data_IF_683358012203
#
_entry.id   IF_683358012203
#
_cell.length_a   1.000
_cell.length_b   1.000
_cell.length_c   1.000
_cell.angle_alpha   90.00
_cell.angle_beta   90.00
_cell.angle_gamma   90.00
#
_symmetry.space_group_name_H-M   'P 1'
#
loop_
_entity.id
_entity.type
_entity.pdbx_description
1 polymer ?
#
# COMPACT_ATOMS: atom_id res chain seq x y z
N UNK A 1 -31.16 -0.61 -0.17
CA UNK A 1 -29.84 -0.55 -0.90
C UNK A 1 -28.33 -0.98 -0.18
N UNK A 2 -27.65 -1.25 -0.64
CA UNK A 2 -26.55 -2.44 -0.01
C UNK A 2 -25.27 -0.99 0.48
N UNK A 3 -24.99 -1.45 1.82
CA UNK A 3 -24.02 -1.02 2.40
C UNK A 3 -22.94 -1.29 2.33
N UNK A 4 -21.77 -0.62 2.41
CA UNK A 4 -20.09 -0.87 1.62
C UNK A 4 -19.65 -0.50 3.33
N UNK A 5 -18.59 -1.55 4.03
CA UNK A 5 -18.09 -1.12 5.20
C UNK A 5 -16.88 -0.97 4.85
N UNK A 6 -16.07 -0.30 4.98
CA UNK A 6 -14.24 -0.23 4.71
C UNK A 6 -13.67 -0.15 5.87
N UNK A 7 -12.94 -1.52 6.03
CA UNK A 7 -11.98 -1.51 7.16
C UNK A 7 -10.61 -1.45 7.03
N UNK A 8 -9.83 -0.53 7.76
CA UNK A 8 -8.44 0.07 7.48
C UNK A 8 -7.81 -1.31 8.67
N UNK A 9 -7.01 -2.06 7.76
CA UNK A 9 -5.90 -2.67 8.90
C UNK A 9 -4.79 -2.52 8.18
N UNK A 10 -4.45 -1.63 7.53
CA UNK A 10 -3.06 -1.46 7.07
C UNK A 10 -2.43 -0.88 7.97
N UNK A 11 -2.41 -0.55 9.26
CA UNK A 11 -1.71 0.03 10.35
C UNK A 11 -1.17 0.94 10.22
N UNK A 12 -1.40 1.78 9.33
CA UNK A 12 -1.07 2.83 8.72
C UNK A 12 -2.02 4.04 9.74
N UNK A 13 -1.29 4.86 10.17
CA UNK A 13 -1.18 5.97 11.38
C UNK A 13 -2.56 6.62 11.40
N UNK A 14 -3.57 6.42 12.15
CA UNK A 14 -5.38 6.49 12.29
C UNK A 14 -5.17 8.21 12.02
N UNK A 15 -3.87 9.09 11.63
CA UNK A 15 -3.89 10.86 11.44
C UNK A 15 -3.80 10.61 10.26
N UNK A 16 -3.54 9.87 9.31
CA UNK A 16 -3.22 9.60 7.75
C UNK A 16 -4.97 9.65 7.03
N UNK A 17 -5.30 10.15 6.26
CA UNK A 17 -6.20 10.19 5.70
C UNK A 17 -6.35 9.32 4.43
N UNK A 18 -6.94 8.40 4.49
CA UNK A 18 -7.02 7.33 3.59
C UNK A 18 -7.92 7.82 2.26
N UNK A 19 -7.68 7.63 0.94
CA UNK A 19 -8.70 7.70 -0.19
C UNK A 19 -9.11 6.03 -0.66
N UNK A 20 -10.56 6.49 -0.42
CA UNK A 20 -10.81 5.17 -1.05
C UNK A 20 -11.53 5.37 -2.58
N UNK A 21 -11.56 4.77 -3.74
CA UNK A 21 -12.00 5.04 -4.90
C UNK A 21 -13.46 4.16 -4.81
N UNK A 22 -14.39 4.47 -5.03
CA UNK A 22 -15.68 3.62 -5.68
C UNK A 22 -16.03 4.40 -7.26
N UNK A 23 -15.59 3.45 -8.29
CA UNK A 23 -15.80 4.04 -9.68
C UNK A 23 -14.70 5.38 -10.10
N UNK A 24 -16.16 6.24 -10.16
CA UNK A 24 -15.06 7.86 -10.27
C UNK A 24 -15.41 8.64 -9.01
N UNK A 25 -15.82 8.04 -8.30
CA UNK A 25 -16.04 8.67 -6.96
C UNK A 25 -14.96 8.86 -5.00
N UNK A 26 -14.18 9.85 -5.07
CA UNK A 26 -13.28 9.43 -4.40
C UNK A 26 -13.97 9.55 -3.00
N UNK A 27 -13.96 9.05 -1.96
CA UNK A 27 -14.29 9.30 -0.47
C UNK A 27 -13.11 8.99 0.42
N UNK A 28 -12.84 9.92 0.78
CA UNK A 28 -11.44 10.58 1.79
C UNK A 28 -12.18 10.10 3.19
N UNK A 29 -11.31 9.31 3.86
CA UNK A 29 -11.76 9.23 5.84
C UNK A 29 -10.32 8.72 6.39
N UNK A 30 -10.73 9.08 7.35
CA UNK A 30 -9.56 9.06 8.78
C UNK A 30 -10.04 8.30 9.74
N UNK A 31 -9.21 6.80 10.29
CA UNK A 31 -9.30 6.16 10.89
C UNK A 31 -9.49 4.82 10.59
N UNK A 32 -10.18 3.74 11.49
CA UNK A 32 -10.18 2.32 11.18
C UNK A 32 -11.00 2.16 10.04
N UNK A 33 -12.71 2.10 10.15
CA UNK A 33 -13.78 2.33 9.69
C UNK A 33 -14.12 3.09 9.13
N UNK A 34 -15.04 3.21 7.70
CA UNK A 34 -15.62 4.11 7.25
C UNK A 34 -17.17 3.03 6.60
N UNK A 35 -18.47 3.68 6.81
CA UNK A 35 -19.69 3.31 6.12
C UNK A 35 -19.95 4.10 5.38
N UNK A 36 -20.19 3.44 3.75
CA UNK A 36 -20.77 3.83 2.77
C UNK A 36 -22.47 3.43 2.92
N UNK A 37 -23.19 4.31 2.84
CA UNK A 37 -24.55 4.25 2.45
C UNK A 37 -24.98 4.15 1.05
N UNK A 38 -26.01 3.80 0.78
CA UNK A 38 -26.87 4.17 -1.07
C UNK A 38 -25.86 3.54 -2.47
N UNK A 39 -24.68 2.30 -1.69
CA UNK A 39 -24.30 1.80 -2.55
C UNK A 39 -25.37 0.76 -3.76
N UNK A 40 -25.14 0.94 -5.19
CA UNK A 40 -25.84 -0.04 -6.31
C UNK A 40 -25.68 -1.39 -6.14
N UNK A 41 -26.56 -1.76 -6.60
CA UNK A 41 -25.89 -3.45 -6.97
C UNK A 41 -25.60 -3.69 -8.07
N UNK A 42 -24.32 -4.17 -8.21
CA UNK A 42 -23.61 -4.28 -9.90
C UNK A 42 -22.36 -4.33 -9.34
N UNK A 43 -21.38 -4.04 -10.51
CA UNK A 43 -20.46 -4.25 -10.38
C UNK A 43 -20.01 -3.14 -10.54
N UNK A 44 -18.71 -2.69 -9.87
CA UNK A 44 -18.13 -1.80 -9.01
C UNK A 44 -16.83 -1.84 -9.59
N UNK A 45 -15.59 -1.10 -9.69
CA UNK A 45 -14.28 -1.11 -9.31
C UNK A 45 -13.60 -0.38 -7.86
N UNK A 46 -13.14 -0.57 -7.31
CA UNK A 46 -12.51 -0.25 -5.87
C UNK A 46 -10.72 -0.06 -6.15
N UNK A 47 -10.70 0.69 -5.34
CA UNK A 47 -9.30 1.12 -5.17
C UNK A 47 -8.89 2.18 -4.37
N UNK A 48 -7.52 2.02 -3.68
CA UNK A 48 -7.26 2.81 -2.26
C UNK A 48 -5.98 3.48 -2.19
N UNK A 49 -5.62 4.53 -1.68
CA UNK A 49 -4.68 5.02 -1.82
C UNK A 49 -4.03 6.04 -0.62
N UNK A 50 -3.44 6.17 -0.02
CA UNK A 50 -2.71 7.07 0.87
C UNK A 50 -1.56 7.54 0.89
N UNK A 51 -1.33 8.81 0.62
CA UNK A 51 0.05 9.39 0.45
C UNK A 51 0.63 8.86 -0.95
N UNK A 52 1.78 8.09 -0.84
CA UNK A 52 2.55 7.22 -1.60
C UNK A 52 1.86 6.21 -2.07
N UNK A 53 1.23 5.35 -1.23
CA UNK A 53 1.02 4.28 -1.29
C UNK A 53 -0.43 4.04 -1.93
N UNK A 54 -0.52 2.87 -2.81
CA UNK A 54 -1.46 2.76 -3.55
C UNK A 54 -1.99 1.44 -3.54
N UNK A 55 -3.06 0.61 -4.19
CA UNK A 55 -3.52 -0.81 -4.34
C UNK A 55 -3.84 -0.92 -5.83
N UNK A 56 -3.99 -2.26 -6.05
CA UNK A 56 -4.66 -2.48 -7.29
C UNK A 56 -5.97 -2.18 -7.44
N UNK A 57 -6.29 -1.78 -8.65
CA UNK A 57 -7.52 -1.47 -8.81
C UNK A 57 -8.51 -3.02 -9.18
N UNK A 58 -9.28 -3.12 -8.60
CA UNK A 58 -10.10 -4.40 -8.39
C UNK A 58 -11.52 -4.29 -8.85
N UNK A 59 -12.09 -5.26 -9.75
CA UNK A 59 -13.57 -5.06 -9.39
C UNK A 59 -14.03 -6.25 -8.64
N UNK A 60 -15.23 -5.55 -8.09
CA UNK A 60 -16.13 -6.20 -6.77
C UNK A 60 -17.58 -6.05 -7.68
N UNK A 61 -18.43 -7.23 -7.53
CA UNK A 61 -19.72 -7.08 -7.83
C UNK A 61 -20.49 -7.17 -6.25
N UNK A 62 -21.64 -6.02 -6.41
CA UNK A 62 -22.03 -6.29 -4.83
C UNK A 62 -23.27 -6.52 -5.16
N UNK A 63 -23.64 -8.12 -4.65
CA UNK A 63 -25.12 -8.35 -4.42
C UNK A 63 -25.63 -9.17 -3.11
N UNK A 64 -25.02 -8.87 -2.25
CA UNK A 64 -25.37 -8.59 -0.44
C UNK A 64 -25.60 -7.27 -0.30
N UNK A 65 -26.57 -7.19 0.32
CA UNK A 65 -26.89 -5.84 1.28
C UNK A 65 -26.16 -5.23 1.93
N UNK A 66 -25.01 -5.79 2.90
CA UNK A 66 -23.78 -5.75 3.20
C UNK A 66 -22.89 -6.34 3.26
N UNK A 67 -21.56 -5.57 2.02
CA UNK A 67 -20.29 -6.41 2.09
C UNK A 67 -19.35 -5.36 2.66
N UNK A 68 -18.35 -6.07 2.96
CA UNK A 68 -17.12 -5.65 4.12
C UNK A 68 -16.07 -5.96 3.25
N UNK A 69 -15.14 -4.38 3.05
CA UNK A 69 -13.65 -4.66 2.84
C UNK A 69 -12.39 -4.02 3.69
N UNK A 70 -11.81 -4.95 3.18
CA UNK A 70 -10.40 -5.11 4.17
C UNK A 70 -9.52 -4.31 3.32
N UNK A 71 -8.78 -3.16 4.13
CA UNK A 71 -7.64 -2.79 3.23
C UNK A 71 -6.59 -3.47 3.93
N UNK A 72 -5.28 -4.07 3.61
CA UNK A 72 -4.14 -4.63 4.12
C UNK A 72 -2.86 -4.10 3.75
N UNK A 73 -1.71 -4.27 4.05
CA UNK A 73 -0.81 -4.27 3.76
C UNK A 73 -0.26 -5.65 3.10
N UNK A 74 0.33 -5.77 1.93
CA UNK A 74 1.30 -6.57 1.43
C UNK A 74 2.25 -6.15 1.39
N UNK A 75 2.77 -6.94 2.64
CA UNK A 75 3.85 -7.22 3.39
C UNK A 75 5.04 -7.70 2.83
N UNK A 76 5.01 -8.45 1.84
CA UNK A 76 6.21 -8.99 0.91
C UNK A 76 6.56 -7.99 -0.06
N UNK A 77 5.56 -7.00 -0.05
CA UNK A 77 6.71 -6.02 -1.38
C UNK A 77 7.05 -4.94 0.00
N UNK A 78 6.65 -5.21 1.28
CA UNK A 78 8.26 -4.36 2.30
C UNK A 78 9.33 -5.14 2.79
N UNK A 79 8.86 -6.18 2.72
CA UNK A 79 9.77 -7.43 2.67
C UNK A 79 11.12 -7.27 2.01
N UNK A 80 11.12 -7.39 0.51
CA UNK A 80 11.68 -6.69 -0.52
C UNK A 80 12.04 -5.38 -0.46
N UNK A 81 12.02 -5.00 0.20
CA UNK A 81 11.97 -2.89 0.39
C UNK A 81 12.93 -3.00 1.26
N UNK A 82 12.81 -4.22 2.32
CA UNK A 82 13.46 -3.92 3.92
C UNK A 82 14.88 -5.14 3.65
N UNK A 83 14.89 -6.04 2.64
CA UNK A 83 16.08 -6.86 1.80
C UNK A 83 17.31 -4.96 1.31
N UNK A 84 16.60 -4.67 0.48
CA UNK A 84 17.77 -3.44 -0.57
C UNK A 84 18.12 -2.71 0.62
N UNK A 85 17.23 -2.13 1.79
CA UNK A 85 18.08 -1.50 3.12
C UNK A 85 19.27 -1.78 3.92
N UNK A 86 18.57 -3.30 4.24
CA UNK A 86 19.83 -3.73 4.68
C UNK A 86 20.72 -4.16 4.01
N UNK A 87 21.05 -4.43 2.59
CA UNK A 87 22.27 -4.39 1.68
C UNK A 87 22.71 -3.12 1.78
N UNK A 88 21.97 -1.68 1.66
CA UNK A 88 22.56 -0.37 1.83
C UNK A 88 23.74 -0.77 3.22
N UNK A 89 22.80 -0.89 4.40
CA UNK A 89 23.45 -1.28 5.69
C UNK A 89 25.14 -1.56 5.36
N UNK A 90 25.15 -3.22 5.06
CA UNK A 90 25.94 -3.95 4.76
C UNK A 90 27.09 -2.94 4.03
N UNK A 91 26.77 -2.64 2.86
CA UNK A 91 27.80 -1.59 2.56
C UNK A 91 28.32 -0.65 2.87
N UNK A 92 27.61 -0.35 3.64
CA UNK A 92 27.96 1.10 4.95
C UNK A 92 28.88 0.88 5.57
N UNK A 93 28.88 -0.91 6.30
CA UNK A 93 29.94 -1.17 7.35
C UNK A 93 30.84 -1.85 6.43
N UNK A 94 30.78 -2.37 5.15
CA UNK A 94 32.39 -2.56 4.54
C UNK A 94 32.85 -1.38 4.19
N UNK A 95 32.45 -0.48 3.74
CA UNK A 95 32.85 1.10 3.69
C UNK A 95 34.20 1.57 4.84
N UNK A 96 33.56 1.70 5.88
CA UNK A 96 33.65 1.95 7.18
C UNK A 96 34.68 1.11 8.02
N UNK A 97 35.10 0.09 7.31
CA UNK A 97 36.42 -0.76 7.70
C UNK A 97 37.34 -0.66 6.26
N UNK A 98 36.71 0.19 5.98
CA UNK A 98 38.12 0.20 4.79
C UNK A 98 37.99 -0.54 3.65
N UNK A 99 36.92 -1.64 3.63
CA UNK A 99 37.35 -2.94 2.72
C UNK A 99 36.56 -2.21 1.06
N UNK A 100 35.54 -1.42 1.15
CA UNK A 100 35.30 -0.47 0.00
C UNK A 100 35.51 0.81 -0.11
N UNK A 101 35.74 1.68 -1.10
CA UNK A 101 35.98 2.98 -1.30
C UNK A 101 34.38 3.44 -1.40
N UNK A 102 34.88 5.07 -0.70
CA UNK A 102 33.36 5.74 -0.71
C UNK A 102 32.20 5.87 -1.77
N UNK A 103 33.42 6.21 -3.08
CA UNK A 103 32.81 6.30 -4.34
C UNK A 103 31.80 5.36 -4.60
N UNK A 104 32.31 3.86 -4.42
CA UNK A 104 31.53 3.06 -4.97
C UNK A 104 30.29 2.44 -4.35
N UNK A 105 30.58 2.89 -2.72
CA UNK A 105 29.35 2.80 -1.56
C UNK A 105 28.24 3.52 -2.21
N UNK A 106 28.74 4.81 -2.77
CA UNK A 106 27.87 6.35 -2.87
C UNK A 106 26.80 5.65 -4.03
N UNK A 107 27.63 5.43 -5.46
CA UNK A 107 27.02 4.82 -6.13
C UNK A 107 26.24 3.27 -6.31
N UNK A 108 26.29 2.63 -4.93
CA UNK A 108 25.55 1.46 -4.89
C UNK A 108 24.49 1.43 -4.38
N UNK A 109 24.88 2.40 -3.17
CA UNK A 109 23.43 3.06 -2.21
C UNK A 109 22.52 3.48 -3.46
N UNK A 110 22.90 4.51 -3.89
CA UNK A 110 21.93 5.51 -4.79
C UNK A 110 21.00 4.41 -5.69
N UNK A 111 21.82 3.47 -6.07
CA UNK A 111 20.69 2.49 -6.88
C UNK A 111 19.85 1.20 -6.19
N UNK A 112 20.64 0.96 -4.94
CA UNK A 112 19.54 0.01 -4.04
C UNK A 112 18.70 0.73 -3.78
N UNK A 113 18.83 1.79 -3.44
CA UNK A 113 17.55 3.08 -2.38
C UNK A 113 16.44 3.14 -3.91
N UNK A 114 16.87 3.41 -5.27
CA UNK A 114 16.07 3.58 -6.01
C UNK A 114 15.28 2.60 -6.35
N UNK A 115 16.07 0.99 -6.91
CA UNK A 115 15.25 -0.10 -6.50
C UNK A 115 14.35 -0.23 -5.69
N UNK A 116 14.96 -0.28 -4.05
CA UNK A 116 14.21 -0.28 -3.03
C UNK A 116 12.57 0.37 -3.05
N UNK A 117 12.71 1.34 -3.28
CA UNK A 117 11.76 2.47 -3.29
C UNK A 117 11.15 1.98 -4.65
N UNK A 118 11.29 1.95 -5.63
CA UNK A 118 10.34 1.28 -7.20
C UNK A 118 9.69 0.07 -6.29
N UNK A 119 10.40 -0.88 -5.72
CA UNK A 119 9.66 -2.19 -5.37
C UNK A 119 8.01 -1.74 -4.66
N UNK A 120 8.19 -0.61 -3.81
CA UNK A 120 7.18 -0.73 -2.94
C UNK A 120 5.99 0.56 -4.05
N UNK A 121 6.75 1.80 -5.08
CA UNK A 121 5.64 1.80 -5.84
C UNK A 121 5.02 1.50 -6.77
N UNK A 122 6.09 0.15 -7.79
CA UNK A 122 5.26 -0.36 -8.40
C UNK A 122 4.88 -1.63 -8.32
N UNK A 123 5.07 -2.64 -6.75
CA UNK A 123 4.06 -3.36 -6.02
C UNK A 123 3.39 -3.20 -5.66
N UNK A 124 2.44 -2.26 -5.61
CA UNK A 124 1.37 -1.52 -5.01
C UNK A 124 1.34 -2.00 -3.42
N UNK A 125 1.68 -1.70 -2.71
CA UNK A 125 1.69 -1.99 -1.12
C UNK A 125 0.74 -2.66 -0.17
N UNK A 126 -0.54 -1.65 -1.18
CA UNK A 126 -2.10 -1.76 -0.49
C UNK A 126 -2.66 -3.11 -1.34
N UNK A 127 -3.59 -3.82 -0.19
CA UNK A 127 -4.30 -5.02 -0.56
C UNK A 127 -5.93 -4.69 -0.42
N UNK A 128 -6.67 -4.74 -0.92
CA UNK A 128 -8.07 -5.01 -0.82
C UNK A 128 -8.47 -6.20 -0.73
N UNK A 129 -8.99 -6.85 -0.21
CA UNK A 129 -9.61 -7.87 0.44
C UNK A 129 -11.42 -8.33 0.64
N UNK A 130 -12.21 -8.42 -0.30
CA UNK A 130 -13.76 -8.67 0.19
C UNK A 130 -13.68 -9.71 1.17
N UNK A 131 -14.61 -9.13 2.56
CA UNK A 131 -14.73 -10.34 3.59
C UNK A 131 -16.38 -10.71 2.69
N UNK A 132 -16.33 -12.04 2.35
CA UNK A 132 -17.20 -12.37 2.08
C UNK A 132 -18.75 -13.28 3.56
#
# INVERSE_FOLDING_TARGET
>A
MPKLIINDKSNIRQNISMNFFLDDEIITFKGTKKEIEYVDYGEHTIKASTLFVKSLEQKINIEKEVMEIEIRFNWKNWLFALIFWLSITILLFKTLNGVMESSKFLLSALTLGVLGNLCLIIGKPLVLKVKE
#
